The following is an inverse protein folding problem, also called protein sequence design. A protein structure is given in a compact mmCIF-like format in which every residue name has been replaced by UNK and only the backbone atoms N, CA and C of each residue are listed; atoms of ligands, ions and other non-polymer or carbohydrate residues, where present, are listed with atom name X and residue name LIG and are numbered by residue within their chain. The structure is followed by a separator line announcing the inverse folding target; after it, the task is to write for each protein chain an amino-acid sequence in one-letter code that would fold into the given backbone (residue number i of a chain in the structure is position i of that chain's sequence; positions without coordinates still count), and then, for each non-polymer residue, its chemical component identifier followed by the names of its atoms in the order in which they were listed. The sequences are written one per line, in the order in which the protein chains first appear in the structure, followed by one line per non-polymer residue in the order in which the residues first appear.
data_IF_581469329839
#
_entry.id   IF_581469329839
#
_cell.length_a   1.000
_cell.length_b   1.000
_cell.length_c   1.000
_cell.angle_alpha   90.00
_cell.angle_beta   90.00
_cell.angle_gamma   90.00
#
_symmetry.space_group_name_H-M   'P 1'
#
loop_
_entity.id
_entity.type
_entity.pdbx_description
1 polymer ?
#
# COMPACT_ATOMS: atom_id res chain seq x y z
N UNK A 1 3.81 -37.61 6.48
CA UNK A 1 4.31 -38.23 7.32
C UNK A 1 5.72 -38.77 6.92
N UNK A 2 6.38 -39.72 6.43
CA UNK A 2 7.24 -40.32 6.20
C UNK A 2 8.22 -39.66 4.76
N UNK A 3 7.37 -38.84 4.26
CA UNK A 3 8.19 -38.61 3.00
C UNK A 3 8.35 -37.18 3.02
N UNK A 4 7.64 -36.10 4.40
CA UNK A 4 7.52 -34.79 4.62
C UNK A 4 9.17 -34.50 5.60
N UNK A 5 9.38 -35.75 6.17
CA UNK A 5 10.80 -35.50 6.98
C UNK A 5 12.19 -36.09 5.57
N UNK A 6 11.78 -37.16 5.11
CA UNK A 6 12.55 -37.11 3.89
C UNK A 6 13.10 -35.79 3.03
N UNK A 7 11.61 -35.48 2.51
CA UNK A 7 12.02 -33.58 2.01
C UNK A 7 12.63 -32.99 2.79
N UNK A 8 12.70 -32.89 4.15
CA UNK A 8 13.09 -31.73 4.72
C UNK A 8 14.31 -31.93 5.34
N UNK A 9 14.60 -33.67 5.33
CA UNK A 9 16.26 -33.71 5.31
C UNK A 9 16.97 -33.83 4.38
N UNK A 10 16.73 -33.44 3.23
CA UNK A 10 17.13 -33.25 1.75
C UNK A 10 17.37 -31.92 1.56
N UNK A 11 16.30 -30.60 1.79
CA UNK A 11 16.48 -29.48 2.00
C UNK A 11 17.53 -28.82 3.11
N UNK A 12 17.75 -29.00 3.97
CA UNK A 12 18.51 -29.49 4.95
C UNK A 12 19.84 -29.93 5.30
N UNK A 13 20.23 -30.38 3.98
CA UNK A 13 21.56 -31.20 3.45
C UNK A 13 22.17 -30.06 3.45
N UNK A 14 23.50 -29.98 4.25
CA UNK A 14 24.53 -28.61 3.96
C UNK A 14 25.18 -29.13 3.13
N UNK A 15 25.36 -30.36 2.52
CA UNK A 15 26.21 -30.60 0.97
C UNK A 15 25.79 -30.00 -0.15
N UNK A 16 24.12 -29.39 -0.08
CA UNK A 16 23.72 -29.39 -0.84
C UNK A 16 23.46 -27.89 -0.89
N UNK A 17 23.35 -27.39 0.07
CA UNK A 17 23.06 -25.59 0.11
C UNK A 17 23.57 -25.15 -0.66
N UNK A 18 24.51 -25.15 -1.33
CA UNK A 18 25.71 -24.40 -2.34
C UNK A 18 25.16 -24.74 -4.16
N UNK A 19 24.20 -26.00 -3.95
CA UNK A 19 24.34 -26.11 -5.32
C UNK A 19 22.66 -25.96 -5.69
N UNK A 20 22.96 -25.07 -6.70
CA UNK A 20 21.96 -24.75 -7.68
C UNK A 20 21.21 -25.56 -7.95
N UNK A 21 21.80 -26.41 -8.90
CA UNK A 21 20.82 -27.68 -9.27
C UNK A 21 20.30 -28.97 -8.87
N UNK A 22 20.36 -28.71 -7.48
CA UNK A 22 19.93 -29.41 -6.29
C UNK A 22 18.10 -29.96 -6.52
N UNK A 23 17.26 -28.63 -6.91
CA UNK A 23 16.49 -28.06 -6.36
C UNK A 23 15.54 -27.26 -7.51
N UNK A 24 14.62 -27.97 -8.18
CA UNK A 24 13.62 -26.84 -9.64
C UNK A 24 12.70 -26.42 -9.30
N UNK A 25 12.07 -27.06 -7.97
CA UNK A 25 10.45 -26.60 -7.35
C UNK A 25 10.21 -27.11 -6.42
N UNK A 26 10.07 -26.16 -5.62
CA UNK A 26 9.31 -26.69 -3.89
C UNK A 26 7.44 -26.13 -4.26
N UNK A 27 6.68 -27.25 -4.15
CA UNK A 27 5.43 -27.15 -3.59
C UNK A 27 4.94 -27.24 -2.47
N UNK A 28 4.54 -25.97 -1.96
CA UNK A 28 4.29 -26.31 0.11
C UNK A 28 2.72 -25.71 -0.17
N UNK A 29 1.88 -26.74 0.48
CA UNK A 29 0.58 -27.23 0.95
C UNK A 29 0.49 -26.31 2.01
N UNK A 30 0.30 -25.06 2.73
CA UNK A 30 0.14 -24.97 3.88
C UNK A 30 1.26 -25.02 4.87
N UNK A 31 2.38 -25.59 4.45
CA UNK A 31 3.31 -25.70 5.52
C UNK A 31 4.83 -25.47 5.29
N UNK A 32 4.96 -24.71 4.28
CA UNK A 32 6.50 -24.08 4.09
C UNK A 32 6.58 -23.01 4.58
N UNK A 33 6.13 -22.69 6.06
CA UNK A 33 6.14 -21.72 7.06
C UNK A 33 7.49 -21.22 7.52
N UNK A 34 8.04 -22.69 7.90
CA UNK A 34 9.21 -22.76 8.68
C UNK A 34 10.27 -23.99 8.52
N UNK A 35 11.67 -23.44 8.36
CA UNK A 35 12.91 -24.63 8.60
C UNK A 35 13.30 -24.80 7.12
N UNK A 36 13.37 -24.28 5.80
CA UNK A 36 14.49 -24.44 4.56
C UNK A 36 14.94 -23.01 4.06
N UNK A 37 16.02 -22.98 3.78
CA UNK A 37 16.95 -21.66 3.49
C UNK A 37 16.97 -22.16 2.12
N UNK A 38 16.79 -21.70 1.03
CA UNK A 38 17.29 -21.61 -0.89
C UNK A 38 17.31 -20.56 -0.99
N UNK A 39 18.22 -20.10 -1.44
CA UNK A 39 18.64 -18.62 -1.70
C UNK A 39 18.63 -18.44 -3.14
N UNK A 40 18.90 -19.70 -3.80
CA UNK A 40 18.66 -19.74 -5.03
C UNK A 40 17.18 -19.66 -5.63
N UNK A 41 16.48 -19.63 -5.32
CA UNK A 41 15.08 -19.22 -5.32
C UNK A 41 14.42 -17.95 -6.38
N UNK A 42 14.59 -18.13 -7.73
CA UNK A 42 14.37 -17.08 -8.57
C UNK A 42 12.90 -16.64 -9.12
N UNK A 43 11.68 -17.76 -8.62
CA UNK A 43 10.72 -17.25 -8.44
C UNK A 43 9.68 -17.95 -7.59
N UNK A 44 9.15 -17.27 -7.22
CA UNK A 44 7.71 -17.45 -5.55
C UNK A 44 6.77 -17.42 -6.44
N UNK A 45 5.59 -18.58 -6.37
CA UNK A 45 4.33 -18.30 -7.07
C UNK A 45 4.06 -18.89 -5.98
N UNK A 46 2.62 -17.70 -5.56
CA UNK A 46 1.16 -18.04 -4.15
C UNK A 46 0.09 -17.99 -5.61
N UNK A 47 -0.95 -19.13 -4.89
CA UNK A 47 -2.34 -19.32 -5.70
C UNK A 47 -2.89 -19.10 -4.42
N UNK A 48 -3.96 -18.68 -5.35
CA UNK A 48 -5.50 -18.53 -4.35
C UNK A 48 -5.14 -17.35 -2.41
N UNK A 49 -5.85 -16.88 -2.34
CA UNK A 49 -6.14 -16.46 -0.83
C UNK A 49 -4.78 -16.79 0.36
N UNK A 50 -4.88 -15.95 0.89
CA UNK A 50 -3.70 -15.77 1.77
C UNK A 50 -4.28 -15.08 3.06
N UNK A 51 -4.22 -15.64 4.16
CA UNK A 51 -5.11 -14.81 5.62
C UNK A 51 -4.00 -14.08 6.34
N UNK A 52 -2.48 -13.93 6.12
CA UNK A 52 -1.49 -13.01 6.91
C UNK A 52 -0.63 -12.92 5.92
N UNK A 53 -0.73 -11.75 5.57
CA UNK A 53 0.61 -10.72 4.60
C UNK A 53 1.49 -10.71 5.11
N UNK A 54 1.87 -11.40 6.42
CA UNK A 54 3.25 -11.39 7.14
C UNK A 54 3.90 -12.70 6.34
N UNK A 55 2.71 -13.99 6.39
CA UNK A 55 2.96 -15.00 5.40
C UNK A 55 3.86 -14.56 4.03
N UNK A 56 3.41 -13.63 3.16
CA UNK A 56 3.54 -13.08 2.14
C UNK A 56 5.22 -12.81 2.14
N UNK A 57 5.37 -11.90 2.91
CA UNK A 57 6.80 -11.04 3.49
C UNK A 57 7.89 -11.78 3.71
N UNK A 58 7.46 -12.74 4.52
CA UNK A 58 8.90 -14.04 4.56
C UNK A 58 8.90 -15.43 3.39
N UNK A 59 8.03 -15.22 2.27
CA UNK A 59 7.67 -15.67 1.54
C UNK A 59 8.61 -15.28 0.32
N UNK A 60 8.51 -13.43 0.08
CA UNK A 60 9.29 -13.12 -0.68
C UNK A 60 10.70 -12.80 -0.16
N UNK A 61 11.04 -12.48 1.65
CA UNK A 61 12.08 -12.24 1.78
C UNK A 61 13.36 -13.74 1.74
N UNK A 62 12.41 -14.97 1.67
CA UNK A 62 13.01 -16.07 0.96
C UNK A 62 13.42 -15.90 -0.53
N UNK A 63 12.87 -15.48 -0.96
CA UNK A 63 13.08 -14.88 -2.84
C UNK A 63 14.12 -13.89 -2.97
N UNK A 64 14.20 -13.33 -2.29
CA UNK A 64 15.09 -11.93 -2.47
C UNK A 64 16.35 -12.17 -1.80
N UNK A 65 16.77 -13.64 -1.16
CA UNK A 65 18.43 -13.60 -0.57
C UNK A 65 19.34 -13.39 -2.04
N UNK A 66 20.45 -12.47 -1.94
CA UNK A 66 21.59 -12.70 -2.91
C UNK A 66 21.95 -13.98 -2.81
N UNK A 67 22.10 -14.45 -4.38
CA UNK A 67 23.36 -15.75 -4.75
C UNK A 67 23.78 -15.48 -5.56
N UNK A 68 24.90 -16.10 -6.01
CA UNK A 68 25.54 -15.90 -7.51
C UNK A 68 25.15 -16.02 -8.49
N UNK A 69 25.31 -15.03 -9.60
CA UNK A 69 24.40 -15.17 -10.69
C UNK A 69 23.30 -15.05 -10.48
N UNK A 70 22.55 -14.90 -9.83
CA UNK A 70 21.51 -14.49 -9.38
C UNK A 70 20.55 -13.10 -10.11
N UNK A 71 20.55 -12.57 -10.97
CA UNK A 71 20.17 -11.11 -11.43
C UNK A 71 18.95 -10.47 -11.11
N UNK A 72 17.87 -11.41 -11.00
CA UNK A 72 16.52 -10.71 -10.64
C UNK A 72 15.49 -12.30 -9.80
N UNK A 73 14.45 -11.39 -9.35
CA UNK A 73 13.91 -12.51 -8.62
C UNK A 73 12.56 -11.73 -9.24
N UNK A 74 11.74 -13.06 -9.34
CA UNK A 74 10.34 -13.17 -9.49
C UNK A 74 9.56 -13.40 -8.18
N UNK A 75 8.49 -12.42 -7.85
CA UNK A 75 7.07 -13.31 -7.22
C UNK A 75 5.93 -12.62 -7.89
N UNK A 76 5.24 -13.88 -7.66
CA UNK A 76 3.91 -13.77 -8.53
C UNK A 76 2.67 -14.40 -7.78
N UNK A 77 1.75 -13.27 -7.16
CA UNK A 77 0.17 -13.75 -6.41
C UNK A 77 -0.62 -14.35 -7.73
N UNK A 78 -1.16 -15.21 -7.85
CA UNK A 78 -2.19 -15.49 -8.47
C UNK A 78 -3.41 -15.34 -7.73
N UNK A 79 -4.39 -14.41 -7.71
CA UNK A 79 -5.91 -14.17 -7.15
C UNK A 79 -6.56 -14.20 -8.75
N UNK A 80 -7.70 -15.14 -7.92
CA UNK A 80 -8.88 -15.63 -9.55
C UNK A 80 -9.41 -14.04 -9.90
N UNK A 81 -9.82 -14.00 -11.17
CA UNK A 81 -10.39 -12.49 -11.38
C UNK A 81 -11.90 -12.53 -11.04
N UNK A 82 -12.15 -11.41 -10.94
CA UNK A 82 -13.26 -11.39 -10.43
C UNK A 82 -14.42 -11.32 -11.57
N UNK A 83 -15.39 -12.17 -11.48
CA UNK A 83 -16.35 -13.10 -12.11
C UNK A 83 -17.50 -11.95 -12.03
N UNK A 84 -17.83 -11.23 -13.32
CA UNK A 84 -18.81 -10.39 -13.42
C UNK A 84 -20.38 -10.91 -12.94
N UNK A 85 -20.68 -11.70 -12.48
CA UNK A 85 -21.57 -12.16 -12.26
C UNK A 85 -22.09 -11.71 -10.90
N UNK A 86 -23.30 -11.04 -10.33
CA UNK A 86 -23.50 -10.15 -9.19
C UNK A 86 -23.53 -10.89 -7.77
N UNK A 87 -23.32 -12.15 -7.56
CA UNK A 87 -22.96 -12.81 -5.96
C UNK A 87 -21.49 -12.92 -5.88
N UNK A 88 -20.61 -12.69 -6.88
CA UNK A 88 -19.27 -13.15 -6.81
C UNK A 88 -18.24 -12.09 -6.59
N UNK A 89 -18.89 -10.70 -7.21
CA UNK A 89 -18.31 -9.47 -7.19
C UNK A 89 -18.05 -9.02 -5.71
N UNK A 90 -18.53 -8.55 -4.91
CA UNK A 90 -17.92 -8.21 -3.31
C UNK A 90 -16.51 -9.20 -3.01
N UNK A 91 -16.67 -10.46 -3.00
CA UNK A 91 -15.44 -11.40 -2.67
C UNK A 91 -14.52 -11.11 -3.58
N UNK A 92 -14.41 -10.90 -5.07
CA UNK A 92 -13.38 -10.50 -5.74
C UNK A 92 -12.84 -9.23 -5.27
N UNK A 93 -13.73 -8.17 -5.32
CA UNK A 93 -13.52 -6.84 -4.85
C UNK A 93 -12.48 -6.86 -3.97
N UNK A 94 -13.11 -7.63 -2.57
CA UNK A 94 -11.90 -7.63 -1.18
C UNK A 94 -10.57 -8.41 -1.43
N UNK A 95 -10.50 -9.97 -2.42
CA UNK A 95 -9.44 -10.41 -3.02
C UNK A 95 -8.10 -9.36 -3.54
N UNK A 96 -8.72 -8.58 -4.65
CA UNK A 96 -8.10 -7.71 -5.55
C UNK A 96 -7.89 -6.30 -4.40
N UNK A 97 -8.40 -5.98 -3.57
CA UNK A 97 -8.19 -4.81 -3.18
C UNK A 97 -6.69 -5.28 -1.65
N UNK A 98 -6.84 -6.76 -1.35
CA UNK A 98 -5.66 -6.91 -0.62
C UNK A 98 -4.57 -8.04 -1.48
N UNK A 99 -4.97 -7.81 -2.49
CA UNK A 99 -3.55 -7.84 -3.63
C UNK A 99 -3.15 -6.34 -3.66
N UNK A 100 -3.88 -5.61 -3.93
CA UNK A 100 -3.11 -4.00 -3.78
C UNK A 100 -2.37 -3.92 -2.19
N UNK A 101 -2.99 -4.05 -1.09
CA UNK A 101 -2.41 -3.74 -0.07
C UNK A 101 -1.11 -4.74 -0.01
N UNK A 102 -1.17 -6.57 -0.51
CA UNK A 102 0.31 -6.91 0.03
C UNK A 102 1.31 -5.96 -1.13
N UNK A 103 0.56 -5.71 -2.26
CA UNK A 103 1.79 -5.19 -3.42
C UNK A 103 2.65 -3.82 -2.93
N UNK A 104 1.81 -2.55 -2.20
CA UNK A 104 2.03 -1.51 -1.49
C UNK A 104 3.25 -1.79 -0.49
N UNK A 105 2.60 -2.92 0.38
CA UNK A 105 3.71 -3.46 1.52
C UNK A 105 4.93 -4.13 0.90
N UNK A 106 5.19 -4.37 0.05
CA UNK A 106 6.24 -5.29 -0.44
C UNK A 106 7.01 -3.95 -1.31
N UNK A 107 6.60 -3.09 -1.60
CA UNK A 107 7.55 -1.62 -1.79
C UNK A 107 7.57 -1.16 -0.40
N UNK A 108 7.00 -0.87 0.71
CA UNK A 108 8.07 -0.76 2.23
C UNK A 108 8.73 -1.72 2.75
N UNK A 109 8.28 -3.02 2.31
CA UNK A 109 9.55 -3.74 2.70
C UNK A 109 11.14 -3.54 2.29
N UNK A 110 10.69 -3.18 0.60
CA UNK A 110 12.19 -2.88 -0.35
C UNK A 110 12.51 -1.50 0.01
N UNK A 111 11.69 -0.73 0.37
CA UNK A 111 11.81 0.54 0.45
C UNK A 111 13.25 0.84 1.50
N UNK A 112 14.52 1.61 1.11
CA UNK A 112 15.19 2.00 1.72
C UNK A 112 14.60 2.48 3.30
N UNK A 113 15.60 2.42 4.31
CA UNK A 113 15.02 2.76 5.49
C UNK A 113 15.48 4.49 5.80
N UNK A 114 14.18 5.10 5.86
CA UNK A 114 14.08 6.22 6.21
C UNK A 114 14.02 6.91 7.48
N UNK A 115 15.07 7.94 7.80
CA UNK A 115 15.37 8.84 8.81
C UNK A 115 14.85 10.42 8.88
N UNK A 116 14.03 10.06 9.44
CA UNK A 116 13.15 11.44 9.44
C UNK A 116 13.44 12.44 10.70
N UNK A 117 14.07 13.52 10.19
CA UNK A 117 14.43 14.51 10.93
C UNK A 117 13.61 15.70 11.16
N UNK A 118 12.93 17.01 12.48
CA UNK A 118 12.21 18.09 11.98
C UNK A 118 13.49 19.27 11.32
N UNK A 119 13.22 20.10 10.46
CA UNK A 119 14.53 20.70 9.82
C UNK A 119 14.31 22.51 11.28
N UNK A 120 15.25 22.93 11.82
CA UNK A 120 15.46 23.08 12.97
C UNK A 120 16.60 24.55 12.08
N UNK A 121 16.64 25.54 13.06
CA UNK A 121 17.81 26.89 12.71
C UNK A 121 19.03 25.59 13.32
N UNK A 122 19.19 24.68 14.60
CA UNK A 122 20.18 23.83 14.88
C UNK A 122 20.40 22.96 13.97
N UNK A 123 19.83 22.51 12.74
CA UNK A 123 20.01 21.74 11.93
C UNK A 123 21.06 21.59 11.28
N UNK A 124 22.31 21.07 10.98
CA UNK A 124 23.42 20.86 10.16
C UNK A 124 23.54 19.37 9.42
N UNK A 125 24.60 19.23 8.16
CA UNK A 125 25.05 18.34 7.77
C UNK A 125 25.46 17.07 9.25
N UNK A 126 24.59 15.83 8.71
CA UNK A 126 25.19 14.41 9.91
C UNK A 126 26.34 14.11 8.64
N UNK A 127 27.54 13.58 9.43
CA UNK A 127 28.59 13.35 9.11
C UNK A 127 28.23 11.51 7.99
N UNK A 128 28.62 11.54 7.37
CA UNK A 128 28.73 10.06 6.17
C UNK A 128 27.34 10.32 5.31
N UNK A 129 26.90 11.49 5.15
CA UNK A 129 25.67 11.60 4.66
C UNK A 129 25.71 12.55 3.71
N UNK A 130 25.65 11.70 1.97
CA UNK A 130 25.64 12.76 0.93
C UNK A 130 24.49 13.70 0.65
N UNK A 131 24.40 14.97 0.37
CA UNK A 131 23.25 15.70 0.31
C UNK A 131 23.32 16.22 -1.02
N UNK A 132 23.96 15.46 -2.07
CA UNK A 132 24.02 15.73 -3.24
C UNK A 132 24.91 16.96 -3.81
N UNK A 133 25.17 17.36 -5.68
CA UNK A 133 25.85 18.28 -6.18
C UNK A 133 25.64 19.89 -5.12
N UNK A 134 24.54 20.22 -4.95
CA UNK A 134 24.23 21.50 -3.55
C UNK A 134 25.28 21.40 -2.63
N UNK A 135 25.52 20.22 -1.73
CA UNK A 135 25.62 20.01 -0.43
C UNK A 135 24.48 20.32 0.14
N UNK A 136 24.69 20.42 1.59
CA UNK A 136 23.92 21.15 2.71
C UNK A 136 23.31 21.87 2.86
N UNK A 137 22.02 22.89 2.59
CA UNK A 137 21.50 24.23 3.01
C UNK A 137 20.81 24.41 3.58
N UNK A 138 21.46 25.43 4.96
CA UNK A 138 20.41 25.60 6.53
C UNK A 138 19.11 26.17 5.62
N UNK A 139 19.13 26.57 4.68
CA UNK A 139 17.78 27.36 4.85
C UNK A 139 16.88 26.72 4.37
N UNK A 140 17.02 25.23 3.53
CA UNK A 140 15.62 24.63 3.04
C UNK A 140 16.21 22.73 3.65
N UNK A 141 14.81 22.17 3.88
CA UNK A 141 14.81 20.98 3.67
C UNK A 141 15.66 20.14 3.05
N UNK A 142 16.61 19.44 3.66
CA UNK A 142 18.03 18.69 2.51
C UNK A 142 17.57 17.14 2.73
N UNK A 143 18.00 16.55 2.17
CA UNK A 143 17.71 14.73 1.72
C UNK A 143 19.26 14.09 1.77
N UNK A 144 19.75 13.60 2.69
CA UNK A 144 21.23 13.38 2.64
C UNK A 144 20.96 11.55 2.23
N UNK A 145 21.65 10.87 1.85
CA UNK A 145 21.77 9.69 1.14
C UNK A 145 23.44 8.96 1.55
N UNK A 146 23.18 8.07 2.57
CA UNK A 146 24.52 7.42 2.74
C UNK A 146 24.76 6.06 2.00
N UNK A 147 25.45 5.84 1.21
CA UNK A 147 26.23 4.88 0.55
C UNK A 147 26.69 3.66 0.99
N UNK A 148 27.16 3.80 2.47
CA UNK A 148 27.94 2.95 3.11
C UNK A 148 26.63 1.97 4.20
N UNK A 149 25.90 2.64 4.57
CA UNK A 149 24.55 2.41 5.23
C UNK A 149 23.05 1.97 4.57
N UNK A 150 23.07 2.44 2.91
CA UNK A 150 21.94 2.34 2.62
C UNK A 150 20.95 3.13 3.15
N UNK A 151 21.05 4.01 3.82
CA UNK A 151 20.03 5.43 4.19
C UNK A 151 19.81 6.28 4.21
N UNK A 152 18.03 6.55 4.12
CA UNK A 152 18.30 8.33 3.69
C UNK A 152 17.65 8.93 5.55
N UNK A 153 18.65 10.38 5.50
CA UNK A 153 18.26 11.25 6.38
C UNK A 153 17.46 12.39 5.22
N UNK A 154 16.10 12.42 5.66
CA UNK A 154 15.33 13.56 5.39
C UNK A 154 15.23 14.51 6.33
N UNK A 155 15.02 15.83 6.36
CA UNK A 155 14.88 16.89 7.05
C UNK A 155 13.17 17.38 6.53
N UNK A 156 12.28 17.66 7.64
CA UNK A 156 11.08 17.33 6.91
C UNK A 156 10.24 19.02 7.98
N UNK A 157 10.07 19.93 7.31
CA UNK A 157 9.55 21.12 8.13
C UNK A 157 8.25 20.67 8.88
N UNK A 158 7.49 21.14 10.44
CA UNK A 158 6.83 21.04 11.30
C UNK A 158 6.91 19.79 11.66
N UNK A 159 7.25 19.12 11.32
CA UNK A 159 7.37 17.22 11.69
C UNK A 159 7.90 17.03 13.70
N UNK A 160 7.08 16.54 14.13
CA UNK A 160 6.79 16.07 15.49
C UNK A 160 7.66 15.22 15.90
N UNK A 161 8.81 15.53 16.58
CA UNK A 161 10.13 14.50 16.84
C UNK A 161 9.45 14.22 18.51
N UNK A 162 9.86 12.78 18.25
CA UNK A 162 8.76 11.28 19.02
C UNK A 162 10.01 11.62 20.11
N UNK A 163 9.32 12.06 21.84
CA UNK A 163 9.79 12.13 23.01
C UNK A 163 10.12 10.79 23.55
N UNK A 164 9.46 10.03 24.24
CA UNK A 164 9.30 8.76 24.55
C UNK A 164 10.50 7.35 23.90
N UNK A 165 10.65 6.51 24.64
CA UNK A 165 11.82 5.70 24.17
C UNK A 165 11.00 4.68 23.36
N UNK A 166 10.09 4.81 23.72
CA UNK A 166 8.69 3.76 22.78
C UNK A 166 8.66 4.36 21.58
N UNK A 167 8.24 5.69 21.67
CA UNK A 167 7.78 6.21 20.09
C UNK A 167 9.52 6.47 19.74
N UNK A 168 10.17 6.62 20.22
CA UNK A 168 11.35 6.64 18.62
C UNK A 168 12.07 5.22 18.18
N UNK A 169 11.60 3.78 19.41
CA UNK A 169 11.56 3.05 18.93
C UNK A 169 10.27 2.40 17.51
N UNK A 170 9.71 3.15 17.98
CA UNK A 170 8.37 2.63 16.90
C UNK A 170 8.75 3.55 15.71
N UNK A 171 8.65 4.36 15.93
CA UNK A 171 9.65 5.33 14.22
C UNK A 171 10.70 4.37 13.84
N UNK A 172 11.22 3.95 14.15
CA UNK A 172 12.82 3.82 14.14
C UNK A 172 12.74 1.45 13.33
N UNK A 173 12.22 1.36 14.21
CA UNK A 173 11.94 -0.57 13.80
C UNK A 173 10.41 -1.18 13.50
N UNK A 174 9.12 -0.14 14.19
CA UNK A 174 8.42 -0.86 13.63
C UNK A 174 7.13 0.26 13.04
N UNK A 175 7.58 1.16 12.16
CA UNK A 175 6.97 1.94 11.40
C UNK A 175 6.24 1.05 10.27
N UNK A 176 6.55 0.04 10.09
CA UNK A 176 6.23 -0.80 9.02
C UNK A 176 4.87 -1.00 9.36
N UNK A 177 4.69 -1.72 10.72
CA UNK A 177 3.64 -2.22 11.34
C UNK A 177 2.61 -1.65 11.33
N UNK A 178 2.31 -0.09 11.89
CA UNK A 178 1.92 0.68 11.12
C UNK A 178 1.00 1.11 10.25
N UNK A 179 2.06 1.05 8.94
CA UNK A 179 1.81 1.29 7.21
C UNK A 179 0.76 -0.12 7.29
N UNK A 180 1.64 -0.83 7.89
CA UNK A 180 0.36 -2.48 7.54
C UNK A 180 -0.80 -2.61 7.94
N UNK A 181 -1.11 -2.04 9.18
CA UNK A 181 -2.64 -2.12 9.53
C UNK A 181 -2.99 -0.93 8.76
N UNK A 182 -2.44 0.28 8.08
CA UNK A 182 -2.96 1.18 7.85
C UNK A 182 -3.33 1.19 5.87
N UNK A 183 -2.66 0.44 5.41
CA UNK A 183 -3.51 0.23 3.78
C UNK A 183 -3.70 -1.30 3.65
N UNK A 184 -3.44 -1.91 4.71
CA UNK A 184 -5.07 -3.36 5.16
C UNK A 184 -6.73 -2.81 5.33
N UNK A 185 -6.67 -1.73 6.38
CA UNK A 185 -7.74 -1.21 6.51
C UNK A 185 -8.44 -0.86 5.52
N UNK A 186 -10.10 -2.03 5.36
CA UNK A 186 -10.57 -1.68 4.30
C UNK A 186 -11.31 -0.72 3.78
N UNK A 187 -11.48 0.06 5.08
CA UNK A 187 -11.90 1.94 4.39
C UNK A 187 -11.08 2.19 4.27
N UNK A 188 -9.99 2.56 4.17
CA UNK A 188 -9.35 3.18 3.89
C UNK A 188 -8.64 3.69 2.58
N UNK A 189 -8.44 1.57 2.06
CA UNK A 189 -8.34 1.38 1.15
C UNK A 189 -9.41 1.56 -0.51
N UNK A 190 -10.59 1.26 0.33
CA UNK A 190 -11.68 1.41 -0.60
C UNK A 190 -12.44 3.36 -0.73
N UNK A 191 -11.86 4.01 -0.17
CA UNK A 191 -11.74 5.44 0.03
C UNK A 191 -10.55 6.15 -0.88
N UNK A 192 -9.67 5.44 -0.55
CA UNK A 192 -8.48 6.46 -0.93
C UNK A 192 -7.98 5.81 -2.78
N UNK A 193 -9.36 4.52 -3.01
CA UNK A 193 -8.86 4.29 -4.33
C UNK A 193 -9.80 4.92 -4.97
N UNK A 194 -11.00 4.95 -4.75
CA UNK A 194 -11.83 5.27 -5.26
C UNK A 194 -13.16 6.59 -5.12
N UNK A 195 -12.92 6.94 -4.02
CA UNK A 195 -13.43 8.35 -3.27
C UNK A 195 -12.82 9.33 -3.83
N UNK A 196 -12.82 10.10 -4.96
CA UNK A 196 -12.82 11.13 -5.60
C UNK A 196 -12.72 12.65 -5.26
N UNK A 197 -13.93 12.31 -4.09
CA UNK A 197 -14.17 13.52 -2.96
C UNK A 197 -13.61 13.30 -2.49
N UNK A 198 -12.60 12.35 -2.06
CA UNK A 198 -12.31 12.28 -0.63
C UNK A 198 -10.82 13.40 -0.31
N UNK A 199 -10.68 14.21 1.25
CA UNK A 199 -9.89 15.29 1.26
C UNK A 199 -8.74 13.87 1.50
N UNK A 200 -7.85 13.84 1.15
CA UNK A 200 -6.14 12.57 1.67
C UNK A 200 -5.89 13.00 3.38
N UNK A 201 -5.98 14.10 4.02
CA UNK A 201 -6.39 14.17 5.23
C UNK A 201 -7.17 13.37 5.65
N UNK A 202 -8.31 13.23 5.78
CA UNK A 202 -9.37 11.87 6.02
C UNK A 202 -7.99 10.95 6.32
N UNK A 203 -7.28 10.24 5.69
CA UNK A 203 -6.82 9.54 5.41
C UNK A 203 -5.84 9.49 6.50
N UNK A 204 -4.60 10.43 5.80
CA UNK A 204 -3.74 10.62 6.45
C UNK A 204 -3.18 11.14 7.75
N UNK A 205 -4.34 11.38 7.74
CA UNK A 205 -4.59 12.34 9.82
C UNK A 205 -5.85 11.81 10.59
N UNK A 206 -6.36 11.78 9.97
CA UNK A 206 -7.83 10.67 10.48
C UNK A 206 -7.30 9.27 10.85
N UNK A 207 -7.78 8.42 9.98
CA UNK A 207 -7.67 7.12 9.79
C UNK A 207 -6.46 6.96 10.39
N UNK A 208 -5.24 7.33 9.52
CA UNK A 208 -4.09 6.89 10.24
C UNK A 208 -3.89 7.47 11.72
N UNK A 209 -3.94 8.02 12.37
CA UNK A 209 -4.24 8.71 13.83
C UNK A 209 -4.80 7.62 14.54
N UNK A 210 -5.97 7.41 14.08
CA UNK A 210 -7.18 6.36 14.89
C UNK A 210 -6.62 5.21 15.13
N UNK A 211 -5.53 4.25 13.88
CA UNK A 211 -5.14 3.35 14.04
C UNK A 211 -3.75 3.35 14.43
N UNK A 212 -2.97 4.30 14.58
CA UNK A 212 -1.77 4.83 15.95
C UNK A 212 -2.51 4.13 17.29
N UNK A 213 -3.38 5.39 17.13
CA UNK A 213 -4.07 5.74 18.73
C UNK A 213 -4.46 3.72 19.05
N UNK A 214 -5.07 3.25 18.12
CA UNK A 214 -5.84 2.05 18.75
C UNK A 214 -4.65 1.10 18.90
N UNK A 215 -3.19 0.66 17.92
CA UNK A 215 -2.42 0.51 18.53
C UNK A 215 -1.23 0.17 19.58
N UNK A 216 -0.97 1.72 19.92
CA UNK A 216 -0.38 2.42 21.08
C UNK A 216 -0.81 3.21 21.75
N UNK A 217 -2.22 2.74 22.32
CA UNK A 217 -3.64 3.28 23.82
C UNK A 217 -1.89 3.74 24.62
N UNK A 218 -0.66 3.35 24.95
CA UNK A 218 0.04 3.57 26.39
C UNK A 218 0.54 5.20 26.10
N UNK A 219 0.94 5.69 24.78
CA UNK A 219 1.68 6.78 23.92
C UNK A 219 0.98 7.86 24.07
N UNK A 220 1.56 8.94 24.46
CA UNK A 220 1.03 10.23 24.76
C UNK A 220 0.66 10.66 22.95
N UNK A 221 -0.33 11.90 23.46
CA UNK A 221 -0.90 12.33 22.02
C UNK A 221 0.01 13.12 21.01
N UNK A 222 1.07 13.88 21.74
CA UNK A 222 2.47 14.05 21.04
C UNK A 222 3.27 13.28 20.24
N UNK A 223 3.50 12.05 21.22
CA UNK A 223 4.35 10.89 20.55
C UNK A 223 3.45 10.32 19.23
N UNK A 224 1.98 10.23 19.41
CA UNK A 224 1.30 9.47 18.64
C UNK A 224 1.09 10.09 17.13
N UNK A 225 0.80 11.59 17.43
CA UNK A 225 0.92 12.55 16.34
C UNK A 225 2.41 12.10 15.65
N UNK A 226 3.63 11.92 15.98
CA UNK A 226 5.14 11.47 15.77
C UNK A 226 5.43 10.41 14.55
N UNK A 227 4.42 9.57 15.72
CA UNK A 227 4.43 8.29 14.82
C UNK A 227 3.53 8.10 13.75
N UNK A 228 2.16 8.88 13.33
CA UNK A 228 1.82 9.19 12.31
C UNK A 228 2.41 9.86 11.59
N UNK A 229 2.91 10.49 11.62
CA UNK A 229 3.06 11.69 10.92
C UNK A 229 4.91 10.77 10.32
N UNK A 230 5.22 10.39 10.88
CA UNK A 230 6.54 8.93 9.96
C UNK A 230 5.83 8.75 9.35
N UNK A 231 4.94 8.03 9.87
CA UNK A 231 4.16 6.26 8.78
C UNK A 231 3.64 6.83 7.84
N UNK A 232 3.25 8.62 7.44
CA UNK A 232 2.94 8.89 6.23
C UNK A 232 3.81 9.46 5.64
N UNK A 233 5.01 9.99 5.97
CA UNK A 233 6.08 10.40 5.44
C UNK A 233 6.71 9.48 4.49
N UNK A 234 7.05 8.38 5.40
CA UNK A 234 7.57 6.31 4.78
C UNK A 234 6.75 6.58 3.74
N UNK A 235 5.11 6.11 3.70
CA UNK A 235 4.48 5.66 2.56
C UNK A 235 3.94 6.85 1.49
N UNK A 236 4.09 8.09 1.61
CA UNK A 236 3.94 9.06 1.00
C UNK A 236 5.11 9.48 0.17
N UNK A 237 6.50 9.41 0.52
CA UNK A 237 7.70 9.83 -0.09
C UNK A 237 7.76 8.24 -0.89
N UNK A 238 7.63 7.42 -0.37
CA UNK A 238 7.63 6.05 -1.14
C UNK A 238 6.79 5.76 -2.54
N UNK A 239 6.00 6.34 -2.24
CA UNK A 239 5.25 6.45 -3.58
C UNK A 239 5.43 7.48 -4.29
N UNK A 240 5.96 8.50 -3.73
CA UNK A 240 6.11 9.64 -5.30
C UNK A 240 7.52 9.15 -5.54
N UNK A 241 8.32 8.85 -4.86
CA UNK A 241 9.63 8.30 -5.74
C UNK A 241 9.84 7.36 -6.75
N UNK A 242 8.46 6.83 -6.71
CA UNK A 242 8.18 5.44 -7.22
C UNK A 242 7.81 6.28 -8.26
N UNK A 243 6.56 7.06 -8.88
CA UNK A 243 6.12 7.54 -9.63
C UNK A 243 7.31 8.14 -10.50
N UNK A 244 7.99 9.03 -10.10
CA UNK A 244 9.20 10.09 -10.49
C UNK A 244 9.88 8.67 -11.38
N UNK A 245 10.78 7.60 -10.63
CA UNK A 245 11.25 6.63 -11.03
C UNK A 245 10.02 5.93 -12.35
N UNK A 246 9.15 6.06 -12.42
CA UNK A 246 8.70 4.98 -13.76
C UNK A 246 8.18 5.89 -14.74
N UNK A 247 8.09 7.29 -14.09
CA UNK A 247 7.74 8.49 -15.52
C UNK A 247 9.27 8.76 -16.15
N UNK A 248 10.41 8.79 -15.66
CA UNK A 248 11.55 9.14 -16.50
C UNK A 248 12.13 8.17 -16.84
N UNK A 249 11.77 6.90 -17.51
CA UNK A 249 12.04 5.80 -18.94
C UNK A 249 12.68 6.66 -19.88
N UNK A 250 12.44 7.20 -19.96
CA UNK A 250 12.73 8.24 -21.74
C UNK A 250 14.28 8.31 -21.91
N UNK A 251 15.08 8.67 -20.66
CA UNK A 251 16.42 9.11 -20.55
C UNK A 251 17.67 7.72 -19.94
N UNK A 252 18.04 6.98 -20.94
CA UNK A 252 19.19 6.23 -20.63
C UNK A 252 19.58 5.80 -19.11
N UNK A 253 19.78 4.81 -19.57
CA UNK A 253 20.57 3.25 -18.91
C UNK A 253 21.11 4.02 -17.34
N UNK A 254 19.57 4.62 -16.81
CA UNK A 254 19.74 4.29 -15.04
C UNK A 254 19.94 3.44 -14.47
N UNK A 255 21.26 2.28 -14.20
CA UNK A 255 21.29 1.32 -13.60
C UNK A 255 19.93 1.07 -12.30
N UNK A 256 19.12 -0.04 -12.66
CA UNK A 256 18.09 -0.17 -12.23
C UNK A 256 17.62 -0.01 -10.52
N UNK A 257 18.87 -0.24 -9.61
CA UNK A 257 19.69 -0.05 -8.27
C UNK A 257 19.55 1.10 -7.53
N UNK A 258 19.84 2.26 -8.09
CA UNK A 258 19.75 3.55 -7.45
C UNK A 258 18.39 4.57 -7.96
N UNK A 259 17.43 3.57 -9.23
CA UNK A 259 15.91 4.10 -9.53
C UNK A 259 15.30 5.23 -8.60
N UNK A 260 15.13 4.31 -7.32
CA UNK A 260 14.01 4.59 -6.46
C UNK A 260 14.85 5.71 -5.38
N UNK A 261 16.18 5.62 -5.55
CA UNK A 261 16.40 7.11 -4.43
C UNK A 261 16.92 8.05 -5.15
N UNK A 262 17.38 8.37 -6.31
CA UNK A 262 17.27 9.23 -7.31
C UNK A 262 15.76 9.77 -7.40
N UNK A 263 14.46 8.92 -7.14
CA UNK A 263 13.25 9.59 -7.56
C UNK A 263 13.45 10.31 -5.84
N UNK A 264 13.35 9.73 -5.01
CA UNK A 264 13.42 10.21 -3.41
C UNK A 264 14.12 11.90 -3.46
N UNK A 265 15.50 11.99 -4.15
CA UNK A 265 16.38 13.03 -4.20
C UNK A 265 15.43 14.15 -5.08
N UNK A 266 15.18 13.22 -6.11
CA UNK A 266 14.22 14.24 -7.01
C UNK A 266 12.87 15.20 -6.72
N UNK A 267 12.37 13.98 -5.78
CA UNK A 267 10.84 14.28 -5.44
C UNK A 267 11.45 15.93 -4.18
N UNK A 268 12.47 15.57 -3.72
CA UNK A 268 12.58 16.72 -2.28
C UNK A 268 13.09 17.78 -2.99
N UNK A 269 13.98 17.29 -4.11
CA UNK A 269 14.09 18.38 -5.03
C UNK A 269 13.10 19.39 -5.60
N UNK A 270 12.02 18.92 -6.28
CA UNK A 270 11.50 19.39 -7.22
C UNK A 270 10.38 20.11 -6.16
N UNK A 271 10.01 19.63 -4.91
CA UNK A 271 9.27 20.12 -3.93
C UNK A 271 10.28 21.34 -3.13
N UNK A 272 9.52 22.88 -3.25
CA UNK A 272 10.43 23.62 -2.67
C UNK A 272 10.56 24.04 -1.28
N UNK A 273 9.63 23.13 -0.46
CA UNK A 273 9.45 23.38 0.99
C UNK A 273 8.82 21.81 1.10
N UNK A 274 9.51 20.91 1.97
CA UNK A 274 8.99 19.51 2.39
C UNK A 274 8.65 19.49 3.37
N UNK A 275 7.01 19.90 3.42
CA UNK A 275 6.27 20.49 4.74
C UNK A 275 5.89 18.91 5.21
N UNK A 276 5.69 18.57 6.25
CA UNK A 276 4.45 17.64 6.83
C UNK A 276 2.91 18.00 6.25
N UNK A 277 2.66 19.21 6.35
CA UNK A 277 1.17 19.54 5.61
C UNK A 277 1.44 19.49 4.43
N UNK A 278 2.04 18.96 3.80
CA UNK A 278 2.22 19.04 2.09
C UNK A 278 2.05 17.08 1.68
N UNK A 279 2.68 16.67 2.86
CA UNK A 279 2.91 15.04 2.66
C UNK A 279 1.69 14.97 3.28
N UNK A 280 1.00 15.28 4.28
CA UNK A 280 -0.36 14.57 4.38
C UNK A 280 -1.08 15.48 3.66
N UNK A 281 -1.40 16.17 2.57
CA UNK A 281 -2.06 16.52 1.22
C UNK A 281 -2.07 14.59 0.07
N UNK A 282 -0.52 14.30 0.68
CA UNK A 282 -0.94 13.54 -0.66
C UNK A 282 -1.67 12.28 -0.63
N UNK A 283 -2.51 11.55 -1.23
CA UNK A 283 -3.16 10.37 -1.11
C UNK A 283 -2.08 8.91 -1.77
N UNK A 284 -2.25 8.33 -0.61
CA UNK A 284 -1.28 7.39 -0.77
C UNK A 284 -1.69 5.66 -1.16
N UNK A 285 -2.77 5.95 -1.67
CA UNK A 285 -3.00 4.74 -2.47
C UNK A 285 -3.04 5.69 -4.47
N UNK A 286 -2.91 6.74 -4.63
CA UNK A 286 -3.14 7.21 -6.12
C UNK A 286 -2.33 6.26 -7.33
N UNK A 287 -1.21 5.87 -6.76
CA UNK A 287 -0.80 4.72 -8.01
C UNK A 287 -1.14 3.25 -7.80
N UNK A 288 -1.77 2.85 -6.69
CA UNK A 288 -2.51 1.60 -6.76
C UNK A 288 -3.42 1.87 -7.85
N UNK A 289 -4.24 2.88 -7.81
CA UNK A 289 -5.28 2.59 -8.96
C UNK A 289 -4.76 2.93 -10.71
N UNK A 290 -3.61 3.42 -10.41
CA UNK A 290 -2.83 3.15 -11.85
C UNK A 290 -2.26 1.61 -12.20
N UNK A 291 -2.11 0.81 -11.27
CA UNK A 291 -2.12 -0.71 -11.44
C UNK A 291 -3.22 -1.42 -11.42
N UNK A 292 -4.39 -1.11 -10.93
CA UNK A 292 -5.54 -1.86 -11.04
C UNK A 292 -6.08 -1.12 -12.33
N UNK A 293 -6.10 -0.09 -13.17
CA UNK A 293 -6.03 0.44 -14.32
C UNK A 293 -4.86 -0.40 -15.51
N UNK A 294 -4.32 -1.12 -15.32
CA UNK A 294 -3.76 -1.69 -16.04
C UNK A 294 -4.22 -3.11 -15.87
N UNK A 295 -4.17 -3.65 -15.05
CA UNK A 295 -4.65 -5.24 -14.80
C UNK A 295 -6.03 -5.82 -14.82
N UNK A 296 -7.03 -4.63 -14.65
CA UNK A 296 -8.32 -4.84 -15.09
C UNK A 296 -9.32 -4.25 -16.12
N UNK A 297 -10.22 -5.05 -16.31
CA UNK A 297 -10.45 -4.47 -17.63
C UNK A 297 -11.75 -2.92 -17.27
N UNK A 298 -12.72 -1.99 -17.93
CA UNK A 298 -13.23 -0.64 -17.58
C UNK A 298 -14.04 -0.88 -16.96
N UNK A 299 -14.89 -2.48 -17.28
CA UNK A 299 -16.10 -2.89 -17.00
C UNK A 299 -16.48 -3.33 -15.70
N UNK A 300 -15.11 -4.21 -15.00
CA UNK A 300 -14.83 -4.55 -13.99
C UNK A 300 -14.22 -3.63 -12.75
N UNK A 301 -13.68 -2.38 -13.02
CA UNK A 301 -13.28 -1.21 -12.50
C UNK A 301 -14.52 -0.05 -12.04
N UNK A 302 -15.72 -0.35 -13.21
CA UNK A 302 -16.85 0.60 -13.00
C UNK A 302 -17.47 -0.03 -11.97
N UNK A 303 -17.99 -1.32 -11.95
CA UNK A 303 -18.49 -1.98 -11.03
C UNK A 303 -18.03 -2.16 -9.59
N UNK A 304 -16.61 -2.13 -9.42
CA UNK A 304 -15.90 -2.03 -8.08
C UNK A 304 -16.33 -0.37 -7.67
N UNK A 305 -16.19 0.39 -8.56
CA UNK A 305 -16.13 1.81 -7.96
C UNK A 305 -17.99 2.09 -8.06
N UNK A 306 -18.64 1.32 -8.56
CA UNK A 306 -20.04 1.37 -8.10
C UNK A 306 -20.62 0.77 -6.62
N UNK A 307 -19.98 -0.52 -6.52
CA UNK A 307 -20.56 -0.80 -5.24
C UNK A 307 -19.22 -0.11 -3.76
N UNK A 308 -18.79 0.48 -4.40
CA UNK A 308 -17.92 1.22 -3.03
C UNK A 308 -18.90 2.66 -2.68
N UNK A 309 -19.14 3.37 -4.16
CA UNK A 309 -19.49 4.49 -4.36
C UNK A 309 -21.18 3.93 -3.31
N UNK A 310 -22.10 2.86 -3.45
CA UNK A 310 -23.03 2.54 -2.99
C UNK A 310 -22.82 2.56 -1.80
N UNK A 311 -21.80 2.16 -0.82
CA UNK A 311 -21.43 2.07 1.03
C UNK A 311 -21.24 3.46 1.20
N UNK A 312 -21.07 4.72 0.70
CA UNK A 312 -20.90 5.72 0.94
C UNK A 312 -22.24 6.68 1.29
N UNK A 313 -23.21 5.64 0.77
CA UNK A 313 -24.60 5.96 1.39
C UNK A 313 -25.10 6.57 2.61
N UNK A 314 -24.97 7.56 3.40
CA UNK A 314 -25.34 7.57 4.62
C UNK A 314 -27.22 8.17 4.12
N UNK A 315 -28.25 7.45 3.71
CA UNK A 315 -29.33 7.68 3.49
C UNK A 315 -30.45 6.57 4.62
N UNK A 316 -31.05 7.62 4.78
CA UNK A 316 -32.11 6.86 5.88
C UNK A 316 -32.86 6.38 4.86
N UNK A 317 -33.82 4.76 5.37
CA UNK A 317 -33.98 3.85 4.44
C UNK A 317 -35.53 4.89 4.02
N UNK A 318 -36.40 5.69 4.40
CA UNK A 318 -36.93 6.56 3.73
C UNK A 318 -36.47 7.26 2.86
N UNK A 319 -35.43 8.47 3.18
CA UNK A 319 -34.88 8.92 1.79
C UNK A 319 -34.68 7.95 0.63
N UNK A 320 -34.47 6.35 0.96
CA UNK A 320 -33.89 5.96 -0.16
C UNK A 320 -35.02 4.98 -1.05
N UNK A 321 -36.51 4.85 -0.19
CA UNK A 321 -37.64 4.56 -1.00
C UNK A 321 -37.66 5.03 -1.73
N UNK A 322 -37.61 6.62 -1.34
CA UNK A 322 -38.24 7.83 -2.42
C UNK A 322 -37.55 7.95 -3.65
N UNK A 323 -36.32 8.03 -3.49
CA UNK A 323 -35.11 7.74 -4.59
C UNK A 323 -35.33 6.18 -5.11
N UNK A 324 -35.72 5.74 -4.78
CA UNK A 324 -35.97 4.10 -5.97
C UNK A 324 -37.24 4.06 -6.58
N UNK A 325 -38.45 5.49 -5.68
CA UNK A 325 -39.63 5.08 -6.54
C UNK A 325 -39.51 6.48 -7.94
N UNK A 326 -38.64 6.74 -7.90
CA UNK A 326 -37.95 7.95 -8.77
C UNK A 326 -37.14 7.30 -9.53
N UNK A 327 -36.18 6.35 -9.08
CA UNK A 327 -35.27 5.73 -10.20
C UNK A 327 -36.55 4.79 -11.53
N UNK A 328 -37.42 4.01 -10.57
CA UNK A 328 -38.26 3.44 -11.23
C UNK A 328 -39.24 4.11 -12.56
N UNK A 329 -39.14 5.38 -12.19
CA UNK A 329 -39.98 6.37 -12.84
C UNK A 329 -38.58 6.15 -14.52
N UNK A 330 -37.61 7.01 -13.63
CA UNK A 330 -36.22 6.86 -14.41
C UNK A 330 -36.42 5.79 -15.75
N UNK A 331 -36.41 4.52 -15.22
CA UNK A 331 -36.34 2.99 -15.79
C UNK A 331 -37.39 3.13 -16.94
N UNK A 332 -38.42 3.26 -16.89
CA UNK A 332 -39.51 3.47 -17.70
C UNK A 332 -39.81 4.73 -18.74
N UNK A 333 -38.77 5.92 -18.48
CA UNK A 333 -38.84 6.79 -19.43
C UNK A 333 -37.44 6.72 -20.21
N UNK A 334 -36.17 6.37 -19.69
CA UNK A 334 -34.85 5.90 -20.04
C UNK A 334 -34.33 4.71 -20.88
N UNK A 335 -35.28 3.28 -20.15
CA UNK A 335 -35.33 2.12 -20.73
C UNK A 335 -34.38 1.55 -19.87
N UNK A 336 -33.17 2.36 -18.78
CA UNK A 336 -32.06 1.72 -18.34
C UNK A 336 -32.31 2.18 -17.04
N UNK A 337 -31.29 1.77 -15.93
CA UNK A 337 -31.80 2.13 -14.74
C UNK A 337 -30.47 3.45 -14.43
N UNK A 338 -31.05 4.42 -13.52
CA UNK A 338 -29.91 4.68 -12.96
C UNK A 338 -28.10 4.45 -12.75
N UNK A 339 -27.47 5.56 -13.24
CA UNK A 339 -25.86 4.89 -12.78
C UNK A 339 -25.48 5.73 -11.92
N UNK A 340 -24.83 5.15 -11.27
CA UNK A 340 -23.91 5.94 -9.99
C UNK A 340 -22.50 6.27 -10.03
N UNK A 341 -22.45 6.25 -11.21
CA UNK A 341 -21.10 6.10 -12.39
C UNK A 341 -21.85 7.90 -13.33
N UNK A 342 -22.75 7.89 -12.91
CA UNK A 342 -23.64 9.24 -14.07
C UNK A 342 -22.55 10.80 -13.45
N UNK A 343 -22.06 11.61 -14.39
CA UNK A 343 -22.29 12.90 -14.10
C UNK A 343 -23.26 13.66 -13.99
N UNK A 344 -24.13 13.05 -13.93
CA UNK A 344 -25.77 14.35 -13.49
C UNK A 344 -25.89 13.65 -12.12
N UNK A 345 -25.71 14.65 -11.04
CA UNK A 345 -25.81 14.33 -9.86
C UNK A 345 -27.50 14.05 -9.44
N UNK A 346 -28.69 14.30 -9.94
CA UNK A 346 -29.74 13.37 -9.93
C UNK A 346 -29.80 11.96 -10.61
N UNK A 347 -29.28 11.83 -11.45
CA UNK A 347 -29.21 9.95 -12.00
C UNK A 347 -28.26 9.35 -10.77
N UNK A 348 -26.98 10.47 -10.29
CA UNK A 348 -26.33 9.15 -9.53
C UNK A 348 -27.17 9.02 -7.88
N UNK A 349 -27.84 10.21 -7.45
CA UNK A 349 -28.33 9.93 -6.43
C UNK A 349 -29.72 9.12 -6.56
N UNK A 350 -30.08 9.07 -7.32
CA UNK A 350 -31.10 8.32 -7.81
C UNK A 350 -30.52 6.49 -7.43
N UNK A 351 -29.40 6.25 -8.06
CA UNK A 351 -29.05 5.32 -8.50
C UNK A 351 -28.50 4.62 -6.50
N UNK A 352 -27.73 5.70 -5.95
CA UNK A 352 -27.30 5.48 -4.73
C UNK A 352 -28.33 4.67 -3.76
N UNK A 353 -30.24 5.50 -4.18
CA UNK A 353 -31.05 5.00 -2.98
C UNK A 353 -31.66 3.95 -3.85
N UNK A 354 -31.28 3.28 -4.92
CA UNK A 354 -31.59 1.85 -5.08
C UNK A 354 -30.69 0.60 -4.76
N UNK A 355 -29.37 1.21 -4.69
CA UNK A 355 -28.13 0.37 -4.02
C UNK A 355 -28.02 0.26 -2.89
N UNK A 356 -28.79 1.20 -1.56
CA UNK A 356 -28.86 1.55 -0.63
C UNK A 356 -29.89 0.15 0.16
N UNK A 357 -31.09 0.24 -0.47
CA UNK A 357 -32.47 -0.51 -0.49
C UNK A 357 -31.43 -1.95 -0.90
N UNK A 358 -30.55 -2.32 -1.58
CA UNK A 358 -30.72 -3.73 -2.38
C UNK A 358 -29.83 -4.27 -1.09
N UNK A 359 -28.76 -3.50 -0.35
CA UNK A 359 -27.74 -3.92 0.58
C UNK A 359 -28.77 -3.86 1.63
N UNK A 360 -29.60 -3.13 1.88
CA UNK A 360 -30.47 -3.53 3.38
C UNK A 360 -31.16 -4.96 3.11
N UNK A 361 -31.63 -5.14 1.79
CA UNK A 361 -32.72 -6.78 1.90
C UNK A 361 -31.70 -7.65 1.69
N UNK A 362 -30.19 -7.65 0.81
CA UNK A 362 -28.86 -8.63 1.24
C UNK A 362 -28.60 -8.52 2.53
N UNK A 363 -28.04 -7.93 3.55
CA UNK A 363 -28.13 -7.50 5.12
C UNK A 363 -29.22 -8.56 5.67
N UNK A 364 -30.57 -7.93 5.22
CA UNK A 364 -31.37 -8.72 6.37
C UNK A 364 -32.02 -10.71 5.49
N UNK A 365 -31.09 -10.82 4.73
CA UNK A 365 -31.75 -12.28 4.27
C UNK A 365 -29.90 -13.02 4.83
N UNK A 366 -29.13 -12.14 4.87
CA UNK A 366 -27.84 -13.25 5.53
C UNK A 366 -27.95 -13.46 7.21
N UNK A 367 -28.49 -12.35 7.77
CA UNK A 367 -29.23 -12.88 8.91
C UNK A 367 -29.98 -13.89 9.58
#
# INVERSE_FOLDING_TARGET
MKSQDKVSAALKDSTQKNNRDHVDIIIALGMAKEGFDWIWCEHALTVGYRASLTEIVQIIGRATRDAEGKTRARFTNLIAEPDAAAEAVTEAVNDTLKAIAASLLMEQVLAPRFNFTPKTVKSGPVEGFDYGEGGYDPNKENVGFSEASGQFQIEIKGLVEPKSKEAKRICQEDLNEVITAFVQDKTTIERGLFDEELVPEELTQVRMGKIVGARFPELDAEDQEAVRQHAVAALNLTQKAKEIALSNRDDTETTGNTALIDGVRKFAMDVRELDIDLIDRINPFGEAYSILAKTMSEESLRQVQAVISAKKVQLSPDEARDLAKRAVKFKQERGRLPSITSPDPWEKKMAEGVAYLARMKQEAAND
#
